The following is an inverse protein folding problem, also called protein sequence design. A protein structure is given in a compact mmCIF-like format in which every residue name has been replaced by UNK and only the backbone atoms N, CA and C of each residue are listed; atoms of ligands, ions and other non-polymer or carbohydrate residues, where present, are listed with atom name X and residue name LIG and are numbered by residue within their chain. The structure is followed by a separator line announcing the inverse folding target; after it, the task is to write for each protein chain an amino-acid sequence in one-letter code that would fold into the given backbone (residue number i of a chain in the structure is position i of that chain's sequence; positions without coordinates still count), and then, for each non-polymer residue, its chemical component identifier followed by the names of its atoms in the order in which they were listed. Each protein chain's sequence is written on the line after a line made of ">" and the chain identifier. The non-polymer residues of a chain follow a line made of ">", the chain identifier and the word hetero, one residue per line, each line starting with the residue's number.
data_IF_223472607298
#
_entry.id   IF_223472607298
#
_cell.length_a   1.000
_cell.length_b   1.000
_cell.length_c   1.000
_cell.angle_alpha   90.00
_cell.angle_beta   90.00
_cell.angle_gamma   90.00
#
_symmetry.space_group_name_H-M   'P 1'
#
loop_
_entity.id
_entity.type
_entity.pdbx_description
1 polymer ?
#
# COMPACT_ATOMS: atom_id res chain seq x y z
N UNK A 1 14.39 12.63 4.76
CA UNK A 1 13.74 13.04 2.97
C UNK A 1 13.63 11.45 2.26
N UNK A 2 12.69 11.47 1.67
CA UNK A 2 12.03 10.28 0.47
C UNK A 2 13.09 10.44 -0.76
N UNK A 3 13.61 9.37 -0.91
CA UNK A 3 15.05 9.07 -2.29
C UNK A 3 13.99 9.46 -3.74
N UNK A 4 14.59 10.47 -4.33
CA UNK A 4 14.61 11.04 -5.58
C UNK A 4 14.67 9.60 -6.51
N UNK A 5 13.66 9.31 -7.40
CA UNK A 5 13.69 8.65 -8.46
C UNK A 5 14.81 8.86 -9.23
N UNK A 6 15.95 8.08 -9.44
CA UNK A 6 16.91 8.20 -9.84
C UNK A 6 17.16 8.16 -11.80
N UNK A 7 15.74 7.56 -12.02
CA UNK A 7 15.66 7.43 -13.16
C UNK A 7 15.03 8.61 -14.03
N UNK A 8 14.95 8.74 -15.63
CA UNK A 8 14.26 9.46 -15.84
C UNK A 8 12.92 9.12 -15.96
N UNK A 9 12.34 10.69 -15.88
CA UNK A 9 10.47 10.86 -15.89
C UNK A 9 10.08 11.52 -17.55
N UNK A 10 9.19 11.37 -17.48
CA UNK A 10 8.27 12.38 -18.40
C UNK A 10 7.58 13.05 -17.72
N UNK A 11 7.63 14.21 -17.95
CA UNK A 11 7.20 15.32 -17.05
C UNK A 11 5.72 15.56 -17.69
N UNK A 12 5.53 15.16 -19.19
CA UNK A 12 4.14 15.75 -19.41
C UNK A 12 3.03 14.40 -19.23
N UNK A 13 3.65 13.70 -19.43
CA UNK A 13 2.96 12.20 -18.88
C UNK A 13 2.68 12.28 -17.24
N UNK A 14 3.76 12.83 -16.16
CA UNK A 14 3.57 12.52 -15.33
C UNK A 14 2.51 14.17 -14.69
N UNK A 15 2.62 15.28 -15.34
CA UNK A 15 1.65 16.25 -15.39
C UNK A 15 0.17 15.74 -15.30
N UNK A 16 -0.26 14.61 -16.46
CA UNK A 16 -1.24 14.13 -16.80
C UNK A 16 -1.61 13.19 -15.33
N UNK A 17 -0.92 12.58 -15.13
CA UNK A 17 -0.93 11.64 -14.28
C UNK A 17 -1.16 12.31 -12.77
N UNK A 18 -1.01 13.40 -12.75
CA UNK A 18 -1.17 14.41 -11.17
C UNK A 18 -2.62 14.54 -11.16
N UNK A 19 -3.10 14.97 -12.36
CA UNK A 19 -4.88 15.30 -12.11
C UNK A 19 -5.08 14.18 -12.16
N UNK A 20 -5.27 12.71 -12.84
CA UNK A 20 -5.89 11.76 -12.29
C UNK A 20 -5.59 11.35 -11.43
N UNK A 21 -4.38 11.18 -10.56
CA UNK A 21 -4.02 11.37 -8.82
C UNK A 21 -4.74 12.30 -7.74
N UNK A 22 -4.57 13.45 -8.36
CA UNK A 22 -5.53 14.63 -7.32
C UNK A 22 -6.82 14.03 -7.31
N UNK A 23 -7.62 13.46 -8.53
CA UNK A 23 -9.39 13.52 -8.91
C UNK A 23 -9.62 12.03 -7.99
N UNK A 24 -8.69 11.22 -7.38
CA UNK A 24 -9.20 9.96 -7.12
C UNK A 24 -8.42 9.33 -6.28
N UNK A 25 -7.03 9.69 -5.47
CA UNK A 25 -6.16 8.98 -4.87
C UNK A 25 -6.25 10.11 -3.86
N UNK A 26 -6.21 11.19 -4.08
CA UNK A 26 -5.69 12.16 -2.51
C UNK A 26 -6.65 12.24 -1.50
N UNK A 27 -8.01 11.85 -1.72
CA UNK A 27 -8.38 12.12 -0.85
C UNK A 27 -7.99 11.43 0.48
N UNK A 28 -7.43 10.18 -0.03
CA UNK A 28 -6.81 9.22 0.70
C UNK A 28 -5.13 9.03 1.13
N UNK A 29 -4.53 9.61 0.21
CA UNK A 29 -3.53 9.51 0.15
C UNK A 29 -2.58 10.77 0.54
N UNK A 30 -3.70 12.00 0.39
CA UNK A 30 -3.16 13.08 0.55
C UNK A 30 -2.55 13.86 -0.97
N UNK A 31 -2.28 14.97 -1.03
CA UNK A 31 -1.73 15.99 -1.52
C UNK A 31 -0.24 16.44 -1.50
N UNK A 32 0.81 16.11 -2.78
CA UNK A 32 2.02 16.47 -2.68
C UNK A 32 2.71 17.99 -3.35
N UNK A 33 3.56 18.54 -2.87
CA UNK A 33 4.23 19.69 -3.41
C UNK A 33 4.16 20.99 -2.26
N UNK A 34 4.17 22.03 -2.99
CA UNK A 34 4.50 23.40 -1.97
C UNK A 34 3.66 23.28 -0.66
N UNK A 35 2.04 23.06 -0.95
CA UNK A 35 0.69 22.70 0.32
C UNK A 35 0.50 21.58 0.25
N UNK A 36 1.22 20.52 0.35
CA UNK A 36 1.18 18.77 0.76
C UNK A 36 0.09 19.10 2.10
N UNK A 37 -0.71 17.91 2.28
CA UNK A 37 -1.78 17.69 3.06
C UNK A 37 -1.36 16.25 3.48
N UNK A 38 -1.47 15.88 4.55
CA UNK A 38 -1.40 13.86 4.82
C UNK A 38 -3.02 13.80 5.82
N UNK A 39 -4.15 13.18 5.37
CA UNK A 39 -5.14 13.60 6.12
C UNK A 39 -5.25 12.33 7.37
N UNK A 40 -4.29 11.00 7.08
CA UNK A 40 -3.62 10.21 8.40
C UNK A 40 -4.91 9.30 8.30
N UNK A 41 -5.80 8.99 7.40
CA UNK A 41 -7.14 8.67 7.09
C UNK A 41 -6.85 6.84 7.23
N UNK A 42 -7.45 6.12 8.26
CA UNK A 42 -7.84 4.79 8.11
C UNK A 42 -9.24 4.76 7.34
N UNK A 43 -8.78 4.22 6.48
CA UNK A 43 -9.38 3.71 5.07
C UNK A 43 -10.36 2.06 5.90
N UNK A 44 -11.70 2.01 5.60
CA UNK A 44 -12.24 0.77 6.33
C UNK A 44 -11.92 -0.53 5.48
N UNK A 45 -12.17 -1.49 6.10
CA UNK A 45 -11.69 -2.82 4.88
C UNK A 45 -12.84 -3.06 4.12
N UNK A 46 -14.11 -2.22 4.43
CA UNK A 46 -15.19 -2.31 3.02
C UNK A 46 -14.69 -1.70 1.97
N UNK A 47 -13.96 -0.51 2.07
CA UNK A 47 -14.00 0.40 1.30
C UNK A 47 -12.38 -0.33 0.67
N UNK A 48 -11.35 -0.59 1.18
CA UNK A 48 -10.14 -1.20 1.31
C UNK A 48 -10.23 -2.30 0.18
N UNK A 49 -10.76 -3.32 0.63
CA UNK A 49 -11.11 -4.87 0.65
C UNK A 49 -9.49 -5.82 0.64
N UNK A 50 -8.48 -4.99 0.84
CA UNK A 50 -7.18 -5.53 1.54
C UNK A 50 -7.64 -6.59 2.05
N UNK A 51 -6.28 -8.00 1.94
CA UNK A 51 -6.18 -8.71 3.03
C UNK A 51 -6.94 -8.07 4.73
N UNK A 52 -8.00 -8.81 5.05
CA UNK A 52 -8.71 -8.57 6.23
C UNK A 52 -7.77 -9.28 7.57
N UNK A 53 -6.80 -10.04 7.56
CA UNK A 53 -6.71 -10.83 8.87
C UNK A 53 -5.86 -10.15 9.59
N UNK A 54 -4.72 -9.23 9.86
CA UNK A 54 -4.46 -8.65 10.34
C UNK A 54 -5.10 -7.70 11.00
N UNK A 55 -5.84 -6.43 10.55
CA UNK A 55 -6.45 -5.79 10.93
C UNK A 55 -7.88 -6.29 11.38
N UNK A 56 -8.41 -7.73 11.18
CA UNK A 56 -9.82 -8.08 12.20
C UNK A 56 -8.83 -8.95 13.80
N UNK A 57 -7.50 -9.17 13.25
CA UNK A 57 -6.87 -9.97 14.54
C UNK A 57 -6.70 -8.98 15.85
N UNK A 58 -7.14 -7.70 15.51
CA UNK A 58 -6.74 -6.41 16.55
C UNK A 58 -7.89 -6.85 16.86
N UNK A 59 -9.04 -6.17 16.00
CA UNK A 59 -10.13 -5.63 16.10
C UNK A 59 -11.74 -6.75 16.75
N UNK A 60 -11.49 -7.88 16.45
CA UNK A 60 -11.91 -9.25 17.00
C UNK A 60 -11.80 -8.81 18.78
N UNK A 61 -13.09 -8.64 19.32
CA UNK A 61 -12.64 -9.40 20.88
C UNK A 61 -11.99 -10.47 21.30
N UNK A 62 -11.04 -10.21 22.35
CA UNK A 62 -10.36 -11.72 22.53
C UNK A 62 -9.35 -11.51 24.00
N UNK A 63 -9.15 -12.25 24.94
CA UNK A 63 -8.46 -11.77 26.12
C UNK A 63 -7.64 -10.89 26.08
N UNK A 64 -6.81 -11.32 25.11
CA UNK A 64 -5.29 -10.59 24.96
C UNK A 64 -5.74 -9.25 24.65
N UNK A 65 -6.63 -9.01 23.03
CA UNK A 65 -6.61 -8.02 23.01
C UNK A 65 -7.63 -6.85 23.38
N UNK A 66 -8.68 -7.24 24.69
CA UNK A 66 -9.49 -6.53 25.71
C UNK A 66 -8.83 -6.40 26.72
N UNK A 67 -7.85 -7.22 27.40
CA UNK A 67 -6.57 -6.65 28.64
C UNK A 67 -5.54 -5.72 28.11
N UNK A 68 -5.33 -5.91 26.63
CA UNK A 68 -4.44 -4.83 25.81
C UNK A 68 -4.55 -4.08 25.72
N UNK A 69 -5.57 -3.52 25.17
CA UNK A 69 -6.52 -2.52 25.21
C UNK A 69 -7.07 -1.59 26.39
N UNK A 70 -8.07 -2.97 27.20
CA UNK A 70 -7.94 -1.73 28.53
C UNK A 70 -6.98 -1.25 28.88
N UNK A 71 -5.87 -2.28 29.12
CA UNK A 71 -4.36 -2.21 30.18
C UNK A 71 -3.67 -0.59 29.59
N UNK A 72 -3.81 -0.49 28.14
CA UNK A 72 -3.11 1.01 27.88
C UNK A 72 -4.01 1.99 27.67
N UNK A 73 -5.24 1.85 27.66
CA UNK A 73 -5.81 3.04 27.60
C UNK A 73 -6.60 3.78 28.66
N UNK A 74 -6.26 3.06 29.85
CA UNK A 74 -6.61 2.66 31.43
C UNK A 74 -5.39 3.01 32.12
N UNK A 75 -4.28 2.91 31.76
CA UNK A 75 -2.82 2.73 32.17
C UNK A 75 -2.14 3.81 32.21
N UNK A 76 -1.17 3.98 32.07
CA UNK A 76 -0.33 4.84 32.33
C UNK A 76 -0.08 5.91 31.39
N UNK A 77 -0.04 5.39 30.17
CA UNK A 77 -0.61 6.06 28.55
C UNK A 77 -1.62 6.57 28.62
N UNK A 78 -2.82 6.05 28.88
CA UNK A 78 -4.43 6.87 28.56
C UNK A 78 -4.77 7.79 29.85
N UNK A 79 -3.93 7.53 31.30
CA UNK A 79 -4.61 8.72 31.97
C UNK A 79 -4.12 9.53 32.50
N UNK A 80 -3.09 10.19 31.55
CA UNK A 80 -2.38 11.44 31.47
C UNK A 80 -3.04 12.60 30.58
N UNK A 81 -2.89 13.95 30.72
CA UNK A 81 -3.48 14.88 30.30
C UNK A 81 -3.38 15.05 28.60
N UNK A 82 -2.14 14.47 28.55
CA UNK A 82 -1.59 14.68 27.09
C UNK A 82 -1.81 12.66 26.63
N UNK A 83 -3.07 12.03 26.47
CA UNK A 83 -3.12 10.42 26.83
C UNK A 83 -3.03 10.20 25.10
N UNK A 84 -2.15 8.98 25.62
CA UNK A 84 -2.43 7.92 24.22
C UNK A 84 -3.23 7.37 24.00
N UNK A 85 -3.79 7.20 23.17
CA UNK A 85 -5.22 5.96 22.88
C UNK A 85 -5.06 5.27 21.33
N UNK A 86 -5.33 3.97 22.00
CA UNK A 86 -5.51 2.88 20.64
C UNK A 86 -6.80 2.66 20.84
N UNK A 87 -7.26 3.25 19.42
CA UNK A 87 -8.51 2.27 18.74
C UNK A 87 -8.03 1.67 17.50
N UNK A 88 -9.02 0.18 17.44
CA UNK A 88 -8.94 -0.37 16.87
C UNK A 88 -9.99 -0.64 15.87
N UNK A 89 -10.23 0.46 14.67
CA UNK A 89 -11.59 0.89 13.87
C UNK A 89 -11.53 -0.09 12.76
N UNK A 90 -10.51 -1.28 12.56
CA UNK A 90 -10.91 -1.88 11.11
C UNK A 90 -10.94 -1.54 10.02
N UNK A 91 -9.25 -1.50 9.83
CA UNK A 91 -9.10 -0.68 8.28
C UNK A 91 -7.88 -1.09 8.44
N UNK A 92 -6.79 -0.45 7.36
CA UNK A 92 -5.70 0.22 7.01
C UNK A 92 -5.46 1.57 6.62
N UNK A 93 -4.82 2.35 7.23
CA UNK A 93 -4.15 3.41 7.01
C UNK A 93 -3.51 4.17 5.82
N UNK A 94 -3.86 4.48 4.96
CA UNK A 94 -3.31 5.17 3.66
C UNK A 94 -1.98 5.72 4.06
N UNK A 95 -1.15 5.22 3.60
CA UNK A 95 0.40 5.87 4.03
C UNK A 95 0.68 6.68 3.17
N UNK A 96 1.41 8.01 3.61
CA UNK A 96 1.71 8.85 1.96
C UNK A 96 2.94 8.01 1.35
N UNK A 97 2.96 8.94 0.26
CA UNK A 97 3.36 7.98 -1.02
C UNK A 97 5.05 8.48 -1.40
N UNK A 98 5.61 9.61 -0.80
CA UNK A 98 6.78 9.85 -0.97
C UNK A 98 7.89 8.57 -0.86
N UNK A 99 8.48 9.25 -2.09
CA UNK A 99 9.25 7.72 -2.20
C UNK A 99 8.82 6.40 -2.68
N UNK A 100 7.24 6.37 -2.84
CA UNK A 100 6.65 5.24 -3.31
C UNK A 100 7.36 3.86 -3.98
N UNK A 101 7.80 5.05 -5.16
CA UNK A 101 9.17 4.24 -6.22
C UNK A 101 9.77 2.99 -5.30
N UNK A 102 10.10 3.29 -4.12
CA UNK A 102 11.70 2.56 -3.48
C UNK A 102 11.14 1.39 -2.46
N UNK A 103 9.97 1.32 -2.50
CA UNK A 103 8.76 0.69 -1.44
C UNK A 103 8.53 -0.70 -1.62
N UNK A 104 8.81 -0.95 -2.79
CA UNK A 104 7.85 -2.43 -3.57
C UNK A 104 8.60 -3.33 -2.23
N UNK A 105 7.88 -4.91 -1.77
CA UNK A 105 6.74 -4.98 -2.54
C UNK A 105 5.25 -4.08 -2.00
N UNK A 106 4.06 -3.91 -2.37
CA UNK A 106 3.32 -2.67 -1.76
C UNK A 106 1.95 -3.64 -1.01
N UNK A 107 1.62 -2.67 -0.28
CA UNK A 107 0.26 -3.45 0.70
C UNK A 107 1.11 -3.28 2.30
N UNK A 108 0.09 -3.47 3.55
CA UNK A 108 0.55 -4.13 4.54
C UNK A 108 1.08 -5.40 4.50
N UNK A 109 1.19 -6.16 3.40
CA UNK A 109 1.61 -7.83 3.83
C UNK A 109 2.70 -7.99 2.70
N UNK A 110 2.66 -6.79 1.61
CA UNK A 110 3.93 -6.82 0.24
C UNK A 110 3.53 -8.07 -0.84
N UNK A 111 2.27 -8.06 -0.56
CA UNK A 111 1.71 -8.92 -1.90
C UNK A 111 1.55 -8.65 -2.54
N UNK A 112 1.59 -7.48 -3.20
CA UNK A 112 1.51 -6.97 -4.94
C UNK A 112 2.82 -6.30 -5.42
N UNK A 113 3.96 -6.92 -6.60
CA UNK A 113 5.47 -6.69 -6.77
C UNK A 113 5.58 -5.33 -6.91
N UNK A 114 4.25 -4.77 -7.78
CA UNK A 114 4.68 -3.43 -8.59
C UNK A 114 3.85 -2.22 -8.36
N UNK A 115 3.97 -1.19 -8.50
CA UNK A 115 3.02 0.02 -8.37
C UNK A 115 2.01 -0.56 -9.87
N UNK A 116 2.36 -0.92 -10.92
CA UNK A 116 1.48 -1.11 -11.92
C UNK A 116 0.71 -1.92 -11.58
N UNK A 117 1.10 -2.98 -11.00
CA UNK A 117 -0.25 -4.66 -10.06
C UNK A 117 -1.02 -3.46 -9.10
N UNK A 118 -0.90 -2.45 -8.42
CA UNK A 118 -1.58 -2.10 -7.61
C UNK A 118 -2.71 -1.56 -8.11
N UNK A 119 -2.34 -0.74 -9.43
CA UNK A 119 -2.64 0.05 -10.29
C UNK A 119 -4.20 -0.96 -11.34
N UNK A 120 -3.62 -1.92 -11.44
CA UNK A 120 -4.37 -3.27 -11.87
C UNK A 120 -4.49 -4.21 -11.23
N UNK A 121 -5.58 -4.58 -10.62
CA UNK A 121 -5.68 -5.85 -9.88
C UNK A 121 -6.00 -6.88 -10.59
N UNK A 122 -6.51 -6.99 -11.53
CA UNK A 122 -6.66 -8.41 -12.47
C UNK A 122 -5.26 -9.01 -12.60
N UNK A 123 -4.32 -7.67 -12.76
CA UNK A 123 -2.81 -8.42 -13.33
C UNK A 123 -2.12 -9.65 -12.40
N UNK A 124 -2.78 -9.02 -11.18
CA UNK A 124 -1.78 -9.53 -10.05
C UNK A 124 -1.60 -11.05 -9.84
N UNK A 125 -0.34 -11.12 -9.69
CA UNK A 125 0.47 -12.81 -9.58
C UNK A 125 -0.61 -13.27 -8.01
N UNK A 126 -1.07 -14.81 -8.58
CA UNK A 126 -0.79 -15.33 -7.30
C UNK A 126 0.09 -16.10 -6.33
N UNK A 127 1.10 -16.19 -7.25
CA UNK A 127 2.37 -16.66 -6.83
C UNK A 127 3.03 -16.22 -7.42
N UNK A 128 4.68 -15.62 -6.85
CA UNK A 128 5.63 -14.72 -7.35
C UNK A 128 6.75 -15.07 -6.40
N UNK A 129 7.91 -14.84 -7.68
CA UNK A 129 9.24 -14.63 -6.68
C UNK A 129 10.22 -13.60 -7.07
N UNK A 130 10.85 -12.87 -6.33
CA UNK A 130 11.85 -12.18 -6.72
C UNK A 130 13.37 -12.83 -6.86
N UNK A 131 14.55 -12.20 -7.50
CA UNK A 131 15.71 -12.70 -7.15
C UNK A 131 16.48 -12.18 -6.19
N UNK A 132 15.61 -11.46 -4.87
CA UNK A 132 16.42 -10.94 -3.71
C UNK A 132 17.44 -10.06 -3.90
N UNK A 133 18.01 -9.34 -5.11
CA UNK A 133 19.15 -8.55 -5.57
C UNK A 133 17.98 -7.01 -5.61
N UNK A 134 19.09 -6.15 -4.83
CA UNK A 134 18.39 -4.46 -4.97
C UNK A 134 18.19 -3.86 -6.15
N UNK A 135 19.38 -4.50 -7.17
CA UNK A 135 19.03 -3.80 -8.37
C UNK A 135 18.00 -4.24 -9.41
N UNK A 136 17.42 -5.42 -8.80
CA UNK A 136 16.58 -6.45 -9.94
C UNK A 136 15.61 -5.51 -9.87
N UNK A 137 15.30 -4.66 -10.66
CA UNK A 137 13.87 -3.52 -10.55
C UNK A 137 13.76 -3.10 -11.70
N UNK A 138 12.62 -3.20 -11.89
CA UNK A 138 11.25 -2.97 -12.82
C UNK A 138 10.93 -1.26 -13.17
N UNK A 139 11.64 -0.54 -13.87
CA UNK A 139 11.15 0.81 -14.04
C UNK A 139 9.74 0.82 -14.70
N UNK A 140 9.99 0.16 -15.28
CA UNK A 140 8.08 0.29 -15.80
C UNK A 140 7.07 0.02 -15.83
N UNK A 141 7.08 -0.90 -14.60
CA UNK A 141 5.99 -1.08 -13.61
C UNK A 141 6.37 -0.74 -11.94
N UNK A 142 7.68 -0.04 -12.01
CA UNK A 142 7.77 0.53 -10.81
C UNK A 142 7.96 -0.40 -9.52
N UNK A 143 8.77 -1.32 -8.86
CA UNK A 143 8.62 -2.32 -7.75
C UNK A 143 9.87 -3.45 -7.85
N UNK A 144 9.75 -4.82 -8.16
CA UNK A 144 10.56 -6.05 -8.16
C UNK A 144 10.29 -6.59 -9.89
N UNK A 145 11.22 -6.88 -10.22
CA UNK A 145 11.27 -7.41 -11.12
C UNK A 145 10.89 -9.24 -10.89
N UNK A 146 9.89 -10.04 -11.10
CA UNK A 146 9.49 -11.03 -10.62
C UNK A 146 9.53 -12.01 -11.68
N UNK A 147 9.42 -13.15 -11.65
CA UNK A 147 9.06 -14.42 -11.80
C UNK A 147 7.35 -15.18 -11.66
N UNK A 148 5.74 -15.30 -12.04
CA UNK A 148 4.94 -15.81 -12.00
C UNK A 148 5.43 -17.44 -11.39
N UNK A 149 5.27 -18.13 -10.67
CA UNK A 149 5.06 -19.28 -10.23
C UNK A 149 3.43 -19.99 -10.14
N UNK A 150 3.98 -20.84 -10.51
CA UNK A 150 2.94 -21.85 -10.85
C UNK A 150 2.45 -22.26 -9.28
N UNK A 151 3.40 -22.77 -8.80
CA UNK A 151 2.88 -23.29 -7.37
C UNK A 151 4.04 -23.15 -6.48
N UNK A 152 3.95 -23.05 -4.81
CA UNK A 152 4.79 -22.41 -3.81
C UNK A 152 5.88 -23.69 -4.09
N UNK A 153 6.80 -22.99 -4.69
CA UNK A 153 7.92 -23.86 -4.61
C UNK A 153 9.58 -23.83 -3.63
N UNK A 154 9.87 -22.81 -2.74
CA UNK A 154 10.21 -22.76 -1.83
C UNK A 154 9.79 -21.27 -0.70
N UNK A 155 10.81 -21.24 0.34
CA UNK A 155 10.32 -20.10 1.19
C UNK A 155 9.86 -18.39 0.42
N UNK A 156 10.99 -18.36 -0.65
CA UNK A 156 11.19 -17.37 -1.35
C UNK A 156 9.90 -17.20 -2.60
N UNK A 157 9.19 -18.48 -2.56
CA UNK A 157 8.11 -17.78 -3.17
C UNK A 157 6.69 -16.97 -2.19
N UNK A 158 6.18 -16.05 -2.71
CA UNK A 158 5.23 -15.92 -2.33
C UNK A 158 4.03 -16.15 -2.56
N UNK A 159 3.30 -16.69 -1.73
CA UNK A 159 1.77 -16.96 -1.99
C UNK A 159 0.54 -16.22 -1.61
N UNK A 160 -0.25 -15.92 -2.52
CA UNK A 160 -1.46 -15.10 -1.89
C UNK A 160 -2.47 -15.73 -1.16
N UNK A 161 -3.08 -16.82 -1.61
CA UNK A 161 -3.47 -17.90 -1.01
C UNK A 161 -3.34 -18.38 0.91
N UNK A 162 -2.25 -17.94 0.76
CA UNK A 162 -2.00 -18.25 2.51
C UNK A 162 -2.65 -17.29 3.28
N UNK A 163 -3.04 -17.49 4.64
CA UNK A 163 -3.95 -16.75 5.54
C UNK A 163 -3.31 -15.48 5.44
N UNK A 164 -3.44 -14.59 5.55
CA UNK A 164 -2.90 -13.17 5.61
C UNK A 164 -2.16 -12.58 4.42
N UNK A 165 -2.00 -13.11 3.64
CA UNK A 165 -1.48 -13.46 2.19
C UNK A 165 -2.03 -12.65 0.96
N UNK A 166 -3.67 -12.19 1.16
CA UNK A 166 -4.48 -11.66 0.31
C UNK A 166 -3.73 -10.64 -0.36
N UNK A 167 -3.67 -10.71 -1.87
CA UNK A 167 -3.40 -9.58 -2.90
C UNK A 167 -4.41 -8.52 -3.17
N UNK A 168 -5.23 -8.78 -2.65
CA UNK A 168 -6.87 -8.37 -3.19
C UNK A 168 -7.16 -7.09 -2.66
N UNK A 169 -7.63 -6.52 -3.06
CA UNK A 169 -8.77 -4.52 -2.59
C UNK A 169 -7.66 -3.46 -3.45
N UNK A 170 -7.97 -2.47 -3.18
CA UNK A 170 -7.80 -1.06 -3.65
C UNK A 170 -7.49 -1.36 -4.75
N UNK A 171 -9.00 -1.59 -5.28
CA UNK A 171 -9.19 -1.89 -7.18
C UNK A 171 -9.95 -0.26 -7.24
N UNK A 172 -9.37 1.07 -7.10
CA UNK A 172 -10.22 2.40 -7.71
C UNK A 172 -8.92 2.32 -8.83
N UNK A 173 -7.81 1.49 -8.79
CA UNK A 173 -6.93 1.81 -10.04
C UNK A 173 -7.65 0.72 -11.89
N UNK A 174 -8.56 0.06 -11.16
CA UNK A 174 -9.46 -0.63 -12.09
C UNK A 174 -10.03 0.12 -12.81
N UNK A 175 -10.55 1.49 -12.48
CA UNK A 175 -11.61 2.27 -13.52
C UNK A 175 -10.64 2.52 -14.29
N UNK A 176 -9.46 3.06 -14.72
CA UNK A 176 -8.42 3.40 -15.17
C UNK A 176 -8.74 2.83 -16.63
N UNK A 177 -8.42 3.55 -17.51
CA UNK A 177 -7.78 2.46 -19.13
C UNK A 177 -6.10 2.57 -19.14
N UNK A 178 -5.78 1.67 -19.71
CA UNK A 178 -4.45 1.13 -19.50
C UNK A 178 -3.39 2.41 -19.70
N UNK A 179 -3.80 3.72 -20.63
CA UNK A 179 -2.89 4.97 -20.67
C UNK A 179 -3.32 5.88 -19.54
N UNK A 180 -4.19 5.87 -18.96
CA UNK A 180 -4.43 6.70 -17.47
C UNK A 180 -3.42 5.83 -15.89
N UNK A 181 -3.36 4.64 -16.28
CA UNK A 181 -2.57 3.92 -15.19
C UNK A 181 -1.17 4.25 -15.46
N UNK A 182 -0.84 3.94 -16.61
CA UNK A 182 0.46 4.85 -17.32
C UNK A 182 1.15 6.18 -16.91
N UNK A 183 -0.24 6.83 -16.59
CA UNK A 183 0.16 8.71 -16.05
C UNK A 183 0.34 8.50 -14.93
N UNK A 184 -1.00 7.91 -14.08
CA UNK A 184 -0.34 8.03 -12.97
C UNK A 184 0.95 7.27 -12.36
N UNK A 185 1.27 5.67 -12.80
CA UNK A 185 2.67 5.54 -12.44
C UNK A 185 3.61 6.31 -13.13
N UNK A 186 3.39 7.39 -14.31
CA UNK A 186 4.83 8.25 -14.38
C UNK A 186 4.37 9.19 -12.82
N UNK A 187 3.45 9.81 -12.40
CA UNK A 187 3.73 10.75 -11.38
C UNK A 187 3.98 10.02 -10.27
N UNK A 188 3.74 9.10 -9.88
CA UNK A 188 4.05 8.25 -8.47
C UNK A 188 5.80 8.22 -8.44
N UNK A 189 6.38 8.44 -10.00
CA UNK A 189 7.65 8.43 -9.97
C UNK A 189 8.29 9.61 -9.24
N UNK A 190 7.78 10.88 -9.46
CA UNK A 190 7.76 12.27 -8.67
C UNK A 190 7.83 12.51 -7.22
N UNK A 191 7.42 11.36 -6.50
CA UNK A 191 6.87 11.64 -5.35
C UNK A 191 7.97 10.74 -4.24
#
# INVERSE_FOLDING_TARGET
>A
EAPVYPFSIDSDLAAQGKQLFENTCATCHGTYGENYTYPNLLVSLESVGTDPYLSNHYTTSSTVNDYFLDWFNTGWFGSSENNLHIKAEGGYVAPPLDGIWATAPYFHNGSVPTIADVLNSTGRPLRWSRSFDNTDYDQSKVGWNYTIQETKVDKNTYDTSLMGHANSGHTFGDAFTETERKAVLEYLKTL
#
